data_IF_903231351191
#
_entry.id   IF_903231351191
#
_cell.length_a   1.000
_cell.length_b   1.000
_cell.length_c   1.000
_cell.angle_alpha   90.00
_cell.angle_beta   90.00
_cell.angle_gamma   90.00
#
_symmetry.space_group_name_H-M   'P 1'
#
loop_
_entity.id
_entity.type
_entity.pdbx_description
1 polymer ?
#
# COMPACT_ATOMS: atom_id res chain seq x y z
N UNK A 1 19.22 -10.02 -3.31
CA UNK A 1 20.28 -9.97 -4.02
C UNK A 1 19.49 -9.02 -6.01
N UNK A 2 18.37 -9.33 -5.85
CA UNK A 2 17.74 -8.83 -7.34
C UNK A 2 17.08 -7.26 -7.70
N UNK A 3 17.28 -6.80 -6.58
CA UNK A 3 17.02 -5.04 -6.18
C UNK A 3 18.05 -4.39 -6.63
N UNK A 4 19.51 -4.85 -5.87
CA UNK A 4 20.11 -3.89 -6.51
C UNK A 4 21.14 -4.13 -7.87
N UNK A 5 20.78 -4.89 -8.80
CA UNK A 5 20.57 -5.39 -10.22
C UNK A 5 19.68 -4.48 -10.93
N UNK A 6 18.47 -4.41 -10.17
CA UNK A 6 17.14 -3.39 -10.84
C UNK A 6 17.49 -1.72 -10.92
N UNK A 7 18.25 -1.21 -9.91
CA UNK A 7 18.71 -0.04 -9.66
C UNK A 7 19.80 0.22 -10.53
N UNK A 8 20.67 -0.60 -10.31
CA UNK A 8 21.78 -0.46 -11.57
C UNK A 8 21.52 -0.30 -12.36
N UNK A 9 20.89 -1.16 -13.48
CA UNK A 9 20.13 -1.50 -14.68
C UNK A 9 19.80 -0.09 -14.92
N UNK A 10 18.70 0.65 -14.16
CA UNK A 10 17.93 2.34 -14.03
C UNK A 10 18.95 2.97 -14.43
N UNK A 11 20.10 2.91 -13.43
CA UNK A 11 21.12 4.40 -13.31
C UNK A 11 22.06 4.17 -14.55
N UNK A 12 22.14 2.83 -15.23
CA UNK A 12 23.13 3.01 -16.34
C UNK A 12 22.53 3.29 -17.42
N UNK A 13 21.43 3.02 -17.19
CA UNK A 13 19.92 3.19 -18.23
C UNK A 13 19.87 5.28 -18.55
N UNK A 14 19.95 5.42 -17.71
CA UNK A 14 20.15 7.12 -17.31
C UNK A 14 21.32 7.73 -17.65
N UNK A 15 22.52 7.30 -17.07
CA UNK A 15 24.22 7.74 -17.69
C UNK A 15 24.22 7.60 -19.00
N UNK A 16 23.52 6.42 -19.82
CA UNK A 16 23.61 6.54 -20.77
C UNK A 16 22.65 6.76 -21.88
N UNK A 17 21.79 7.57 -21.74
CA UNK A 17 20.88 8.33 -22.22
C UNK A 17 19.91 7.43 -23.14
N UNK A 18 19.68 6.10 -22.40
CA UNK A 18 19.00 4.90 -22.99
C UNK A 18 17.18 5.05 -22.77
N UNK A 19 17.08 5.93 -21.86
CA UNK A 19 15.61 6.09 -21.37
C UNK A 19 14.66 7.22 -22.01
N UNK A 20 13.77 6.84 -23.11
CA UNK A 20 13.47 7.40 -24.01
C UNK A 20 12.67 8.93 -23.04
N UNK A 21 12.59 9.80 -23.52
CA UNK A 21 12.19 11.37 -22.70
C UNK A 21 11.03 10.85 -23.74
N UNK A 22 9.11 11.23 -23.21
CA UNK A 22 8.71 11.45 -24.29
C UNK A 22 7.79 10.02 -24.52
N UNK A 23 8.27 9.40 -24.11
CA UNK A 23 7.26 7.16 -24.45
C UNK A 23 6.43 7.49 -22.78
N UNK A 24 5.20 6.87 -23.42
CA UNK A 24 4.49 6.20 -22.30
C UNK A 24 4.83 4.61 -22.45
N UNK A 25 5.11 4.02 -21.58
CA UNK A 25 5.47 2.92 -21.21
C UNK A 25 4.54 1.46 -20.68
N UNK A 26 3.65 1.82 -21.25
CA UNK A 26 2.87 0.88 -19.88
C UNK A 26 2.99 -0.95 -20.01
N UNK A 27 2.80 -1.26 -18.86
CA UNK A 27 2.78 -2.82 -18.74
C UNK A 27 1.78 -3.80 -17.48
N UNK A 28 1.42 -4.72 -17.67
CA UNK A 28 0.60 -5.21 -16.66
C UNK A 28 1.57 -5.97 -16.00
N UNK A 29 1.73 -6.19 -14.75
CA UNK A 29 2.16 -7.35 -14.06
C UNK A 29 0.89 -8.00 -13.23
N UNK A 30 0.70 -9.18 -13.76
CA UNK A 30 -0.35 -10.29 -13.28
C UNK A 30 0.06 -11.42 -13.04
N UNK A 31 1.30 -11.96 -12.64
CA UNK A 31 1.58 -13.21 -12.13
C UNK A 31 2.37 -13.21 -10.61
N UNK A 32 1.34 -12.60 -9.92
CA UNK A 32 1.67 -12.17 -8.44
C UNK A 32 1.61 -13.47 -7.50
N UNK A 33 2.22 -13.72 -6.69
CA UNK A 33 2.27 -14.79 -5.78
C UNK A 33 0.98 -14.12 -4.63
N UNK A 34 0.58 -15.40 -4.51
CA UNK A 34 -0.37 -14.93 -3.34
C UNK A 34 0.12 -14.30 -1.50
N UNK A 35 1.03 -15.10 -1.39
CA UNK A 35 1.62 -15.10 -0.23
C UNK A 35 3.24 -14.07 -0.16
N UNK A 36 4.19 -13.60 1.00
CA UNK A 36 4.97 -13.23 0.93
C UNK A 36 5.56 -13.38 1.89
N UNK A 37 6.88 -14.32 2.08
CA UNK A 37 7.21 -15.16 3.38
C UNK A 37 9.06 -13.99 3.50
N UNK A 38 8.56 -13.51 4.81
CA UNK A 38 10.01 -12.42 5.43
C UNK A 38 11.17 -13.67 5.55
N UNK A 39 12.15 -13.26 4.40
CA UNK A 39 13.61 -14.52 4.41
C UNK A 39 14.46 -14.59 5.77
N UNK A 40 14.03 -13.51 7.15
CA UNK A 40 14.77 -13.78 8.64
C UNK A 40 13.55 -14.16 9.44
N UNK A 41 12.38 -13.85 9.55
CA UNK A 41 11.21 -13.51 10.86
C UNK A 41 10.76 -15.15 10.20
N UNK A 42 10.65 -15.39 8.90
CA UNK A 42 9.94 -16.76 8.36
C UNK A 42 8.36 -16.02 8.25
N UNK A 43 7.98 -14.79 9.02
CA UNK A 43 6.60 -14.51 8.78
C UNK A 43 5.62 -14.53 7.48
N UNK A 44 4.98 -15.29 7.32
CA UNK A 44 4.15 -15.09 5.94
C UNK A 44 2.88 -13.97 6.07
N UNK A 45 3.17 -13.33 5.08
CA UNK A 45 2.12 -11.61 5.17
C UNK A 45 1.36 -11.72 3.54
N UNK A 46 0.38 -11.62 3.47
CA UNK A 46 -0.05 -11.36 1.99
C UNK A 46 0.83 -10.51 1.02
N UNK A 47 0.68 -10.53 -0.10
CA UNK A 47 1.71 -10.05 -1.07
C UNK A 47 1.35 -8.65 -1.49
N UNK A 48 -0.08 -8.77 -1.31
CA UNK A 48 -1.14 -7.61 -1.98
C UNK A 48 -1.88 -6.97 -0.98
N UNK A 49 -2.55 -7.79 -0.27
CA UNK A 49 -3.93 -7.82 0.48
C UNK A 49 -4.51 -9.58 0.81
N UNK A 50 -4.92 -9.34 2.55
CA UNK A 50 -5.39 -10.49 2.82
C UNK A 50 -6.80 -11.47 2.21
N UNK A 51 -7.82 -9.91 1.26
CA UNK A 51 -9.19 -10.19 0.17
C UNK A 51 -8.82 -10.93 -0.80
N UNK A 52 -7.42 -10.93 -1.47
CA UNK A 52 -6.70 -11.47 -2.79
C UNK A 52 -7.36 -12.70 -2.99
N UNK A 53 -8.30 -13.23 -4.21
CA UNK A 53 -8.67 -14.28 -4.05
C UNK A 53 -7.61 -15.26 -5.33
N UNK A 54 -7.12 -16.46 -3.71
CA UNK A 54 -6.20 -17.30 -4.39
C UNK A 54 -6.21 -18.02 -5.97
N UNK A 55 -5.59 -18.52 -6.76
CA UNK A 55 -5.70 -19.00 -8.16
C UNK A 55 -5.87 -20.33 -8.16
N UNK A 56 -5.80 -20.74 -6.57
CA UNK A 56 -5.36 -22.34 -6.42
C UNK A 56 -5.69 -22.78 -4.68
N UNK A 57 -5.54 -23.63 -4.47
CA UNK A 57 -5.46 -23.96 -2.92
C UNK A 57 -4.62 -22.93 -1.99
N UNK A 58 -5.87 -22.14 -1.53
CA UNK A 58 -4.98 -21.26 -0.29
C UNK A 58 -3.53 -21.93 0.54
N UNK A 59 -3.77 -22.91 0.60
CA UNK A 59 -2.45 -23.77 1.47
C UNK A 59 -1.43 -23.83 1.27
N UNK A 60 -1.59 -23.99 -0.35
CA UNK A 60 -0.01 -24.29 -1.24
C UNK A 60 0.75 -22.53 -1.11
N UNK A 61 2.19 -23.07 -0.21
CA UNK A 61 3.36 -22.48 -0.27
C UNK A 61 3.35 -21.24 -2.13
N UNK A 62 3.40 -21.74 -2.89
CA UNK A 62 3.59 -21.55 -4.08
C UNK A 62 2.30 -20.91 -4.89
N UNK A 63 0.79 -20.62 -4.17
CA UNK A 63 0.08 -20.27 -5.21
C UNK A 63 -0.38 -18.72 -5.35
N UNK A 64 -0.38 -18.16 -6.39
CA UNK A 64 -0.99 -17.15 -7.26
C UNK A 64 -2.23 -16.60 -6.62
N UNK A 65 -2.35 -15.21 -6.60
CA UNK A 65 -3.23 -14.31 -6.08
C UNK A 65 -3.74 -13.59 -7.13
N UNK A 66 -4.91 -13.84 -7.69
CA UNK A 66 -5.37 -12.73 -8.82
C UNK A 66 -5.53 -11.93 -8.99
N UNK A 67 -4.32 -11.00 -8.82
CA UNK A 67 -3.89 -9.54 -8.05
C UNK A 67 -3.24 -8.83 -9.29
N UNK A 68 -3.39 -7.69 -9.95
CA UNK A 68 -2.18 -7.14 -11.22
C UNK A 68 -2.27 -5.63 -10.66
N UNK A 69 -1.07 -5.44 -11.13
CA UNK A 69 -0.43 -4.05 -11.13
C UNK A 69 -0.56 -3.52 -12.93
N UNK A 70 -0.88 -2.06 -12.58
CA UNK A 70 -0.38 -1.35 -14.00
C UNK A 70 0.71 -0.44 -13.39
N UNK A 71 1.58 -0.77 -14.63
CA UNK A 71 2.84 0.15 -14.27
C UNK A 71 3.02 1.14 -16.26
N UNK A 72 3.15 2.41 -15.31
CA UNK A 72 3.97 3.21 -16.44
C UNK A 72 5.78 3.78 -16.35
N UNK A 73 6.21 3.37 -17.39
CA UNK A 73 7.71 3.66 -16.86
C UNK A 73 8.21 3.41 -16.08
N UNK A 74 8.21 2.36 -15.68
CA UNK A 74 8.64 1.92 -14.39
C UNK A 74 8.29 2.58 -13.04
N UNK A 75 7.15 3.18 -12.91
CA UNK A 75 6.16 3.52 -11.49
C UNK A 75 4.95 2.87 -11.75
N UNK A 76 4.92 2.08 -10.25
CA UNK A 76 3.45 1.52 -10.46
C UNK A 76 2.41 2.55 -10.47
N UNK A 77 1.15 2.40 -11.68
CA UNK A 77 0.47 3.47 -11.71
C UNK A 77 -1.11 2.75 -10.63
N UNK A 78 -1.42 1.80 -10.63
CA UNK A 78 -2.44 1.26 -9.59
C UNK A 78 -2.37 -0.12 -9.65
N UNK A 79 -3.19 -0.48 -8.84
CA UNK A 79 -3.12 -2.08 -7.99
C UNK A 79 -4.39 -2.74 -8.38
N UNK A 80 -4.38 -3.84 -8.27
CA UNK A 80 -5.63 -4.43 -8.11
C UNK A 80 -6.28 -5.88 -8.09
N UNK A 81 -7.49 -6.46 -7.85
CA UNK A 81 -7.27 -7.97 -7.50
C UNK A 81 -8.89 -8.31 -8.01
N UNK A 82 -9.25 -9.26 -8.15
CA UNK A 82 -10.43 -10.20 -7.89
C UNK A 82 -10.51 -10.63 -6.47
N UNK A 83 -11.49 -10.51 -5.78
CA UNK A 83 -11.73 -10.40 -4.05
C UNK A 83 -12.30 -12.25 -3.56
N UNK A 84 -11.96 -12.80 -2.84
CA UNK A 84 -12.60 -13.91 -2.24
C UNK A 84 -13.73 -13.27 -1.55
N UNK A 85 -14.76 -13.91 -1.99
CA UNK A 85 -15.79 -14.65 -2.12
C UNK A 85 -16.58 -15.31 -1.29
N UNK A 86 -15.74 -16.26 -1.00
CA UNK A 86 -16.49 -17.18 -0.12
C UNK A 86 -16.52 -17.38 1.04
N UNK A 87 -16.26 -17.79 2.40
CA UNK A 87 -16.36 -17.33 3.68
C UNK A 87 -15.36 -18.28 3.69
N UNK A 88 -15.22 -19.84 3.49
CA UNK A 88 -14.30 -20.88 4.18
C UNK A 88 -13.25 -20.79 3.84
N UNK A 89 -12.85 -20.36 2.07
CA UNK A 89 -11.69 -19.89 1.74
C UNK A 89 -11.09 -18.25 2.57
N UNK A 90 -12.19 -17.40 2.81
CA UNK A 90 -11.42 -16.18 3.62
C UNK A 90 -10.93 -16.65 4.86
N UNK A 91 -11.73 -17.30 5.23
CA UNK A 91 -11.34 -18.17 6.79
C UNK A 91 -9.30 -18.64 6.78
N UNK A 92 -9.26 -19.60 5.80
CA UNK A 92 -8.43 -20.34 5.46
C UNK A 92 -7.28 -19.12 4.99
N UNK A 93 -7.19 -18.41 4.54
CA UNK A 93 -6.35 -17.40 4.15
C UNK A 93 -6.01 -16.40 5.69
N UNK A 94 -6.80 -15.44 5.83
CA UNK A 94 -6.63 -15.59 7.50
C UNK A 94 -5.66 -16.60 8.13
N UNK A 95 -6.00 -17.85 8.70
CA UNK A 95 -5.19 -18.51 9.19
C UNK A 95 -3.73 -18.69 8.86
N UNK A 96 -3.91 -18.95 7.44
CA UNK A 96 -2.39 -19.31 6.85
C UNK A 96 -1.82 -17.38 7.65
N UNK A 97 -2.45 -16.68 7.18
CA UNK A 97 -2.10 -15.43 7.79
C UNK A 97 -1.19 -15.07 8.87
N UNK A 98 -1.71 -15.93 10.12
CA UNK A 98 -1.52 -16.56 11.27
C UNK A 98 -2.57 -15.57 12.09
N UNK A 99 -3.51 -15.15 12.07
CA UNK A 99 -4.94 -15.21 12.77
C UNK A 99 -5.31 -16.16 13.27
N UNK A 100 -6.25 -16.14 14.31
CA UNK A 100 -6.69 -17.02 15.09
C UNK A 100 -8.37 -17.08 14.75
N UNK A 101 -9.57 -17.82 15.10
CA UNK A 101 -10.63 -17.40 15.36
C UNK A 101 -11.17 -16.37 15.52
N UNK A 102 -10.60 -15.86 17.10
CA UNK A 102 -10.78 -14.67 17.97
C UNK A 102 -10.47 -13.48 17.34
N UNK A 103 -9.34 -13.23 16.85
CA UNK A 103 -8.71 -12.51 16.21
C UNK A 103 -9.19 -12.21 14.58
N UNK A 104 -9.77 -12.99 13.79
CA UNK A 104 -10.81 -12.84 12.95
C UNK A 104 -11.90 -12.42 13.04
N UNK A 105 -12.96 -13.07 14.24
CA UNK A 105 -14.05 -11.99 14.68
C UNK A 105 -13.37 -11.23 14.73
N UNK A 106 -12.87 -10.53 15.95
CA UNK A 106 -12.58 -9.18 16.38
C UNK A 106 -12.63 -8.11 15.52
N UNK A 107 -11.81 -8.77 14.62
CA UNK A 107 -11.74 -7.67 13.60
C UNK A 107 -12.22 -7.72 12.27
N UNK A 108 -12.70 -8.76 11.76
CA UNK A 108 -13.46 -9.00 10.41
C UNK A 108 -14.74 -9.75 10.35
N UNK A 109 -15.07 -10.16 11.56
CA UNK A 109 -16.43 -10.81 11.88
C UNK A 109 -17.88 -10.55 11.22
N UNK A 110 -17.51 -8.69 10.67
CA UNK A 110 -18.92 -8.29 9.66
C UNK A 110 -18.35 -8.50 8.42
N UNK A 111 -17.25 -8.67 8.11
CA UNK A 111 -16.82 -8.35 6.93
C UNK A 111 -16.69 -10.52 6.30
N UNK A 112 -16.68 -11.09 7.26
CA UNK A 112 -16.86 -12.62 6.88
C UNK A 112 -18.36 -13.16 6.95
N UNK A 113 -19.10 -12.40 7.50
CA UNK A 113 -20.51 -12.92 8.07
C UNK A 113 -21.61 -12.22 6.38
N UNK A 114 -20.76 -10.86 5.92
CA UNK A 114 -20.96 -10.33 4.76
C UNK A 114 -21.12 -11.02 3.44
N UNK A 115 -20.17 -11.67 3.09
CA UNK A 115 -19.76 -13.07 1.91
C UNK A 115 -20.87 -13.94 2.63
N UNK A 116 -21.37 -14.93 3.52
CA UNK A 116 -22.44 -15.61 3.27
C UNK A 116 -23.78 -15.31 3.02
N UNK A 117 -23.90 -14.25 2.95
CA UNK A 117 -25.15 -13.76 2.18
C UNK A 117 -25.18 -13.41 0.83
N UNK A 118 -24.45 -14.29 0.15
CA UNK A 118 -24.22 -14.79 -0.92
C UNK A 118 -23.19 -13.79 -2.03
N UNK A 119 -22.22 -12.88 -1.54
CA UNK A 119 -21.46 -11.87 -2.05
C UNK A 119 -20.99 -12.59 -3.51
N UNK A 120 -21.01 -11.54 -4.85
CA UNK A 120 -20.95 -12.03 -6.18
C UNK A 120 -19.47 -12.36 -6.14
N UNK A 121 -18.99 -12.75 -6.99
CA UNK A 121 -17.19 -12.32 -8.14
C UNK A 121 -16.99 -11.45 -7.96
N UNK A 122 -16.49 -10.81 -7.50
CA UNK A 122 -16.18 -9.41 -7.30
C UNK A 122 -14.80 -9.22 -7.45
N UNK A 123 -14.42 -7.49 -8.05
CA UNK A 123 -12.69 -7.27 -8.25
C UNK A 123 -12.88 -5.99 -7.93
N UNK A 124 -11.53 -5.37 -8.37
CA UNK A 124 -11.37 -4.29 -8.64
C UNK A 124 -10.10 -3.29 -8.59
N UNK A 125 -9.78 -2.64 -8.94
CA UNK A 125 -8.32 -1.78 -8.68
C UNK A 125 -8.67 0.08 -8.40
N UNK A 126 -7.24 -0.16 -7.98
CA UNK A 126 -7.35 1.65 -7.25
C UNK A 126 -6.16 2.26 -8.31
N UNK A 127 -6.31 3.62 -8.82
CA UNK A 127 -5.07 4.20 -9.64
C UNK A 127 -4.69 5.45 -8.68
N UNK A 128 -3.70 5.36 -8.66
CA UNK A 128 -2.55 6.76 -7.97
C UNK A 128 -3.18 7.81 -9.21
N UNK A 129 -4.29 8.85 -8.48
CA UNK A 129 -4.25 10.20 -9.65
C UNK A 129 -3.21 10.49 -10.01
N UNK A 130 -2.79 11.41 -8.66
CA UNK A 130 -1.74 12.10 -8.41
C UNK A 130 -0.50 11.84 -9.29
N UNK A 131 -0.19 10.51 -8.93
CA UNK A 131 1.27 10.17 -10.05
C UNK A 131 0.75 9.96 -11.44
N UNK A 132 -0.65 9.60 -11.71
CA UNK A 132 -1.12 9.57 -13.45
C UNK A 132 -0.78 10.99 -13.67
N UNK A 133 -1.16 11.99 -13.10
CA UNK A 133 -0.91 13.81 -13.31
C UNK A 133 -0.11 14.41 -13.16
N UNK A 134 1.05 13.88 -12.15
CA UNK A 134 2.64 14.21 -12.14
C UNK A 134 3.14 13.65 -13.40
N UNK A 135 3.50 12.19 -13.97
CA UNK A 135 3.96 11.54 -14.97
C UNK A 135 3.37 12.25 -16.02
N UNK A 136 2.18 12.65 -16.74
CA UNK A 136 1.26 13.51 -17.82
C UNK A 136 1.59 14.62 -17.85
N UNK A 137 2.21 15.76 -16.20
CA UNK A 137 2.78 16.96 -16.69
C UNK A 137 4.28 16.61 -16.55
N UNK A 138 4.95 16.22 -16.71
CA UNK A 138 6.30 15.73 -16.44
C UNK A 138 7.03 16.17 -15.38
N UNK A 139 6.53 15.87 -14.37
CA UNK A 139 6.93 16.32 -13.14
C UNK A 139 6.97 15.44 -12.30
N UNK A 140 8.25 15.41 -11.70
CA UNK A 140 9.24 14.33 -10.37
C UNK A 140 8.58 14.21 -9.28
N UNK A 141 7.52 15.17 -9.05
CA UNK A 141 7.25 15.04 -7.70
C UNK A 141 5.54 15.22 -8.00
N UNK A 142 4.35 14.38 -6.95
CA UNK A 142 3.35 14.26 -6.72
C UNK A 142 2.81 16.14 -6.00
N UNK A 143 3.43 16.43 -5.48
CA UNK A 143 3.54 18.01 -4.69
C UNK A 143 3.21 18.61 -5.92
N UNK A 144 3.52 18.94 -7.34
CA UNK A 144 3.72 19.65 -7.88
C UNK A 144 1.85 19.52 -8.69
N UNK A 145 1.34 18.64 -8.37
CA UNK A 145 -0.09 18.43 -9.02
C UNK A 145 -1.11 18.56 -7.80
N UNK A 146 -0.64 18.62 -6.71
CA UNK A 146 -1.52 18.75 -5.54
C UNK A 146 -1.75 20.12 -4.84
N UNK A 147 -2.68 20.92 -5.16
CA UNK A 147 -3.17 22.37 -4.61
C UNK A 147 -1.99 22.80 -3.72
N UNK A 148 -2.67 21.83 -2.08
CA UNK A 148 -2.03 22.31 -1.05
C UNK A 148 -1.09 21.05 -0.16
N UNK A 149 0.11 20.57 -1.18
CA UNK A 149 0.79 19.27 -0.49
C UNK A 149 1.56 19.32 0.86
N UNK A 150 1.70 18.51 1.33
CA UNK A 150 2.24 18.32 2.88
C UNK A 150 3.93 17.82 2.17
N UNK A 151 4.67 18.00 3.41
CA UNK A 151 5.86 17.61 3.09
C UNK A 151 6.35 16.62 3.65
N UNK A 152 7.31 15.75 4.02
CA UNK A 152 8.37 14.48 3.84
C UNK A 152 7.19 14.12 5.67
N UNK A 153 7.21 15.28 6.25
CA UNK A 153 6.99 15.18 8.06
C UNK A 153 5.37 15.05 7.86
N UNK A 154 4.39 14.88 6.84
CA UNK A 154 2.83 15.51 6.62
C UNK A 154 2.63 16.76 7.65
N UNK A 155 3.84 17.69 7.25
CA UNK A 155 3.38 19.28 7.67
C UNK A 155 2.96 19.76 6.37
N UNK A 156 1.84 20.99 6.84
CA UNK A 156 1.15 22.02 5.90
C UNK A 156 2.33 23.24 6.04
N UNK A 157 2.76 23.44 5.08
CA UNK A 157 3.60 24.92 5.46
C UNK A 157 2.92 26.25 4.89
N UNK A 158 1.41 25.73 4.55
CA UNK A 158 0.60 26.78 4.22
C UNK A 158 -0.43 27.55 5.27
N UNK A 159 -0.89 26.19 6.40
CA UNK A 159 -1.66 26.55 7.52
C UNK A 159 -1.11 25.79 8.47
N UNK A 160 0.12 25.88 8.55
CA UNK A 160 0.78 25.15 9.91
C UNK A 160 0.46 23.81 10.44
N UNK A 161 -0.37 23.39 9.76
CA UNK A 161 -0.75 21.88 10.45
C UNK A 161 -0.12 20.70 10.16
N UNK A 162 -0.10 19.42 10.45
CA UNK A 162 -0.54 19.50 12.40
C UNK A 162 -0.38 20.77 13.46
N UNK A 163 -0.91 21.14 14.24
CA UNK A 163 -1.04 21.61 15.34
C UNK A 163 -1.48 21.41 17.05
N UNK A 164 -0.62 22.03 17.70
CA UNK A 164 -1.49 21.53 19.35
C UNK A 164 -2.85 21.63 19.15
N UNK A 165 -3.73 20.80 19.60
CA UNK A 165 -5.02 20.87 20.01
C UNK A 165 -5.48 21.65 21.31
N UNK A 166 -6.37 22.15 21.34
CA UNK A 166 -6.86 22.76 22.94
C UNK A 166 -7.17 21.56 24.09
N UNK A 167 -6.99 21.19 25.22
CA UNK A 167 -7.26 20.10 26.34
C UNK A 167 -8.36 20.13 26.56
N UNK A 168 -9.38 21.69 25.88
CA UNK A 168 -10.55 21.32 26.68
C UNK A 168 -11.39 20.68 25.58
N UNK A 169 -11.18 20.19 24.05
CA UNK A 169 -11.81 19.37 23.49
C UNK A 169 -10.70 17.82 23.25
N UNK A 170 -9.58 17.72 23.87
CA UNK A 170 -9.11 16.57 24.26
C UNK A 170 -10.05 16.19 25.22
N UNK A 171 -10.20 16.72 26.36
CA UNK A 171 -11.00 16.15 27.26
C UNK A 171 -12.57 15.68 26.89
N UNK A 172 -12.86 16.51 26.10
CA UNK A 172 -14.56 16.21 25.91
C UNK A 172 -14.40 15.25 25.42
N UNK A 173 -13.22 14.86 24.01
CA UNK A 173 -13.27 13.58 22.67
C UNK A 173 -12.74 12.01 24.49
N UNK A 174 -12.52 12.59 25.53
CA UNK A 174 -11.82 11.45 26.59
C UNK A 174 -10.49 11.09 26.15
N UNK A 175 -9.94 11.79 25.62
CA UNK A 175 -8.24 11.67 24.47
C UNK A 175 -7.22 12.29 25.90
N UNK A 176 -6.11 11.51 26.05
CA UNK A 176 -4.81 12.04 26.68
C UNK A 176 -4.03 12.46 25.68
N UNK A 177 -3.20 13.46 25.90
CA UNK A 177 -1.96 13.64 24.78
C UNK A 177 -0.96 12.93 25.81
N UNK A 178 0.02 11.93 25.09
CA UNK A 178 1.22 11.92 26.55
C UNK A 178 2.48 12.38 25.43
N UNK A 179 2.12 13.31 24.45
CA UNK A 179 3.16 14.21 23.65
C UNK A 179 3.44 15.42 24.49
N UNK A 180 2.98 15.71 25.37
CA UNK A 180 3.55 17.02 26.56
C UNK A 180 3.32 18.40 25.66
N UNK A 181 4.44 19.07 26.00
CA UNK A 181 4.55 20.65 24.83
C UNK A 181 5.21 20.48 23.77
N UNK A 182 5.50 18.75 22.96
CA UNK A 182 6.71 18.33 22.25
C UNK A 182 5.87 19.18 20.87
N UNK A 183 5.76 19.97 20.05
CA UNK A 183 5.60 20.02 18.27
C UNK A 183 6.25 19.26 17.61
N UNK A 184 5.53 18.49 16.73
CA UNK A 184 5.62 17.67 15.84
C UNK A 184 6.58 18.14 14.64
N UNK A 185 6.71 19.49 14.75
CA UNK A 185 7.45 20.49 13.73
C UNK A 185 9.06 20.61 14.52
N UNK A 186 8.97 20.36 15.83
CA UNK A 186 10.25 20.87 16.30
C UNK A 186 11.82 19.21 16.59
N UNK A 187 10.85 18.36 15.61
CA UNK A 187 11.36 17.30 15.89
C UNK A 187 12.51 17.39 14.36
N UNK A 188 14.17 17.99 15.08
CA UNK A 188 15.13 18.31 14.28
C UNK A 188 15.59 16.60 13.73
N UNK A 189 15.93 17.28 12.28
CA UNK A 189 16.71 15.90 11.35
C UNK A 189 17.61 15.12 12.18
N UNK A 190 17.02 13.92 12.95
CA UNK A 190 18.46 12.86 13.14
C UNK A 190 18.90 12.58 11.84
N UNK A 191 19.43 12.95 11.68
CA UNK A 191 20.52 12.73 10.63
C UNK A 191 20.36 11.22 10.03
N UNK A 192 19.56 10.84 9.11
CA UNK A 192 19.64 10.29 7.59
C UNK A 192 20.42 10.27 6.65
N UNK A 193 22.06 9.71 7.01
CA UNK A 193 22.67 9.30 5.47
C UNK A 193 21.79 8.29 5.02
#
# INVERSE_FOLDING_TARGET
>A
AYEGGGFLRKKIAEDLGLVPEDEFQFFWMDQCPMYEVDPVSGKCDAFHHPFVLPEGDPMDEKVGGACFDLCLNGNELGSGSLRIHNVDMQRQVFHKLGLDDERIERNFGYFVEMLSYGAPPHGGIAIGVDRLCAILLGKDSIRDVIAFPKNKRAVSLLDGSPSKVDDEKLEELQIISLAGDLDIGDIEDADVE
#
